data_IF_011944871779
#
_entry.id   IF_011944871779
#
_cell.length_a   1.000
_cell.length_b   1.000
_cell.length_c   1.000
_cell.angle_alpha   90.00
_cell.angle_beta   90.00
_cell.angle_gamma   90.00
#
_symmetry.space_group_name_H-M   'P 1'
#
loop_
_entity.id
_entity.type
_entity.pdbx_description
1 polymer ?
#
# COMPACT_ATOMS: atom_id res chain seq x y z
N UNK A 1 -9.94 -4.04 2.13
CA UNK A 1 -8.74 -4.33 3.30
C UNK A 1 -8.56 -5.81 3.28
N UNK A 2 -6.99 -5.51 3.65
CA UNK A 2 -6.28 -7.23 3.94
C UNK A 2 -7.11 -7.92 4.62
N UNK A 3 -8.14 -7.37 5.72
CA UNK A 3 -8.65 -8.18 6.99
C UNK A 3 -7.78 -8.86 7.71
N UNK A 4 -7.62 -9.95 7.47
CA UNK A 4 -6.44 -11.02 8.56
C UNK A 4 -5.25 -11.66 7.85
N UNK A 5 -4.02 -11.81 8.45
CA UNK A 5 -2.89 -11.81 8.16
C UNK A 5 -2.27 -12.88 9.39
N UNK A 6 -2.08 -14.51 8.35
CA UNK A 6 -1.55 -15.66 8.97
C UNK A 6 -2.07 -16.08 10.77
N UNK A 7 -3.16 -15.78 10.50
CA UNK A 7 -4.05 -15.99 11.64
C UNK A 7 -4.96 -17.62 11.62
N UNK A 8 -6.20 -17.42 12.26
CA UNK A 8 -6.72 -18.71 12.53
C UNK A 8 -8.05 -18.59 11.24
N UNK A 9 -8.12 -17.31 11.16
CA UNK A 9 -9.07 -17.13 9.89
C UNK A 9 -8.90 -17.30 8.57
N UNK A 10 -7.16 -16.99 8.44
CA UNK A 10 -6.79 -16.52 6.99
C UNK A 10 -5.49 -16.98 7.20
N UNK A 11 -4.79 -18.07 6.77
CA UNK A 11 -3.20 -18.62 6.21
C UNK A 11 -2.45 -17.37 5.83
N UNK A 12 -3.12 -16.62 4.87
CA UNK A 12 -1.74 -15.48 3.89
C UNK A 12 -1.96 -14.36 4.18
N UNK A 13 -1.23 -13.52 3.23
CA UNK A 13 -0.98 -12.05 3.47
C UNK A 13 0.56 -11.66 3.96
N UNK A 14 0.58 -10.71 3.02
CA UNK A 14 2.17 -10.15 3.54
C UNK A 14 1.76 -8.15 3.77
N UNK A 15 0.84 -7.66 4.12
CA UNK A 15 0.62 -6.24 4.43
C UNK A 15 0.85 -5.55 3.15
N UNK A 16 0.46 -6.29 2.27
CA UNK A 16 0.74 -5.25 0.93
C UNK A 16 -0.59 -5.06 0.28
N UNK A 17 -1.40 -3.42 0.45
CA UNK A 17 -2.32 -3.08 -0.14
C UNK A 17 -2.52 -2.97 -1.84
N UNK A 18 -1.31 -3.29 -2.54
CA UNK A 18 -1.09 -3.42 -4.09
C UNK A 18 -1.25 -5.45 -4.65
N UNK A 19 -1.18 -6.24 -3.61
CA UNK A 19 -1.41 -7.81 -3.67
C UNK A 19 -2.82 -7.33 -3.45
N UNK A 20 -3.71 -7.05 -2.49
CA UNK A 20 -5.07 -6.72 -2.37
C UNK A 20 -6.10 -6.34 -3.67
N UNK A 21 -4.98 -5.11 -4.02
CA UNK A 21 -6.04 -4.69 -5.42
C UNK A 21 -5.66 -5.65 -6.15
N UNK A 22 -4.67 -6.73 -6.78
CA UNK A 22 -3.95 -7.05 -8.19
C UNK A 22 -5.45 -8.33 -7.54
N UNK A 23 -5.29 -8.90 -6.31
CA UNK A 23 -6.69 -10.01 -5.95
C UNK A 23 -7.90 -9.47 -6.17
N UNK A 24 -8.28 -8.23 -6.03
CA UNK A 24 -9.54 -7.48 -6.58
C UNK A 24 -9.70 -7.77 -7.85
N UNK A 25 -8.92 -7.35 -8.85
CA UNK A 25 -8.89 -7.17 -10.13
C UNK A 25 -9.74 -8.38 -10.79
N UNK A 26 -8.74 -9.65 -10.40
CA UNK A 26 -9.52 -10.81 -10.68
C UNK A 26 -10.64 -11.40 -9.82
N UNK A 27 -11.25 -10.60 -9.02
CA UNK A 27 -12.68 -11.23 -8.43
C UNK A 27 -13.91 -10.17 -9.06
N UNK A 28 -13.16 -9.11 -9.43
CA UNK A 28 -14.19 -8.16 -10.16
C UNK A 28 -13.99 -7.97 -12.04
N UNK A 29 -12.80 -8.89 -12.61
CA UNK A 29 -12.99 -8.52 -13.48
C UNK A 29 -12.25 -7.30 -13.94
N UNK A 30 -11.67 -6.55 -13.20
CA UNK A 30 -11.59 -5.02 -13.46
C UNK A 30 -10.01 -5.03 -13.87
N UNK A 31 -10.01 -5.02 -15.42
CA UNK A 31 -8.49 -5.33 -15.64
C UNK A 31 -8.32 -4.37 -17.30
N UNK A 32 -9.21 -3.60 -17.45
CA UNK A 32 -8.84 -2.38 -17.99
C UNK A 32 -7.95 -1.29 -17.15
N UNK A 33 -7.24 -0.34 -18.04
CA UNK A 33 -6.44 0.82 -17.74
C UNK A 33 -6.95 1.38 -16.68
N UNK A 34 -8.33 1.63 -16.77
CA UNK A 34 -9.21 2.97 -16.04
C UNK A 34 -9.48 2.02 -14.97
N UNK A 35 -10.10 0.69 -14.59
CA UNK A 35 -9.97 -0.26 -13.64
C UNK A 35 -9.30 -0.42 -12.54
N UNK A 36 -7.71 -0.04 -13.44
CA UNK A 36 -6.62 -0.65 -12.49
C UNK A 36 -6.04 0.46 -11.94
N UNK A 37 -6.44 1.89 -12.51
CA UNK A 37 -6.33 3.22 -11.65
C UNK A 37 -7.80 3.31 -10.20
N UNK A 38 -8.88 2.62 -10.73
CA UNK A 38 -10.10 2.79 -9.85
C UNK A 38 -9.28 2.21 -8.73
N UNK A 39 -8.85 0.75 -8.89
CA UNK A 39 -7.94 -0.57 -7.65
C UNK A 39 -7.50 0.48 -7.06
N UNK A 40 -6.34 0.76 -7.66
CA UNK A 40 -5.10 1.69 -6.92
C UNK A 40 -6.38 2.91 -6.10
N UNK A 41 -6.89 3.56 -6.71
CA UNK A 41 -7.84 4.83 -5.88
C UNK A 41 -8.29 3.73 -4.58
N UNK A 42 -9.12 2.96 -4.64
CA UNK A 42 -9.61 2.14 -3.95
C UNK A 42 -8.67 1.68 -2.47
N UNK A 43 -7.16 1.57 -2.63
CA UNK A 43 -6.48 1.43 -1.82
C UNK A 43 -5.77 2.45 -1.40
N UNK A 44 -5.94 3.84 -1.89
CA UNK A 44 -5.19 4.65 -1.64
C UNK A 44 -6.09 5.82 -1.21
N UNK A 45 -6.28 6.87 -1.82
CA UNK A 45 -7.27 7.93 -1.76
C UNK A 45 -8.74 7.50 -1.43
N UNK A 46 -9.06 6.54 -1.53
CA UNK A 46 -10.92 6.19 -1.34
C UNK A 46 -11.20 5.54 0.17
N UNK A 47 -9.95 4.55 0.28
CA UNK A 47 -9.49 3.92 1.83
C UNK A 47 -9.55 5.09 2.69
N UNK A 48 -8.83 6.07 2.60
CA UNK A 48 -8.66 7.22 3.70
C UNK A 48 -9.96 8.01 3.66
N UNK A 49 -10.52 7.99 2.40
CA UNK A 49 -12.18 8.78 2.30
C UNK A 49 -12.98 7.46 3.98
N UNK A 50 -12.76 6.53 3.48
CA UNK A 50 -13.90 5.72 3.73
C UNK A 50 -13.49 5.34 5.79
N UNK A 51 -12.07 6.09 6.01
CA UNK A 51 -11.69 6.04 7.15
C UNK A 51 -12.15 7.40 8.02
N UNK A 52 -12.21 8.37 7.33
CA UNK A 52 -12.32 9.94 7.66
C UNK A 52 -10.59 10.84 7.86
N UNK A 53 -10.21 10.03 7.06
CA UNK A 53 -8.42 10.61 7.01
C UNK A 53 -8.64 11.89 6.22
N UNK A 54 -8.73 12.94 6.98
CA UNK A 54 -8.29 14.10 6.03
C UNK A 54 -7.21 14.32 5.51
N UNK A 55 -6.96 14.91 4.04
CA UNK A 55 -6.06 15.53 3.67
C UNK A 55 -5.02 14.58 3.34
N UNK A 56 -5.48 12.98 3.07
CA UNK A 56 -4.37 11.95 2.58
C UNK A 56 -4.70 12.18 1.09
N UNK A 57 -4.06 13.01 0.19
CA UNK A 57 -3.94 13.23 -0.82
C UNK A 57 -2.05 13.72 -1.25
N UNK A 58 -1.66 13.58 -2.27
CA UNK A 58 -0.48 14.40 -3.04
C UNK A 58 -0.84 15.93 -3.69
N UNK A 59 -0.73 16.73 -2.86
CA UNK A 59 -1.19 17.91 -2.51
C UNK A 59 0.01 19.24 -2.10
N UNK A 60 0.06 20.07 -2.45
CA UNK A 60 0.56 21.20 -1.73
C UNK A 60 0.20 21.47 -0.14
N UNK A 61 0.96 21.25 0.28
CA UNK A 61 0.08 22.04 1.70
C UNK A 61 -0.99 20.70 2.78
N UNK A 62 -0.96 19.70 2.39
CA UNK A 62 -0.98 17.86 3.06
C UNK A 62 0.32 17.35 3.70
N UNK A 63 -0.04 16.84 4.58
CA UNK A 63 0.78 16.28 5.25
C UNK A 63 1.72 15.02 4.43
N UNK A 64 3.24 15.48 4.64
CA UNK A 64 3.84 14.69 3.77
C UNK A 64 4.32 13.17 4.09
N UNK A 65 2.86 12.43 3.82
CA UNK A 65 2.91 11.03 3.58
C UNK A 65 2.77 10.33 2.10
N UNK A 66 3.94 9.68 2.28
CA UNK A 66 3.98 9.29 0.30
C UNK A 66 5.09 8.27 0.80
N UNK A 67 4.77 7.16 -0.28
CA UNK A 67 5.37 6.15 -0.79
C UNK A 67 5.92 6.27 -2.19
N UNK A 68 7.42 5.62 -2.43
CA UNK A 68 7.77 5.29 -3.75
C UNK A 68 8.14 4.24 -4.25
N UNK A 69 7.66 4.14 -5.01
CA UNK A 69 7.52 2.30 -5.95
C UNK A 69 8.49 2.51 -6.94
N UNK A 70 8.94 1.03 -6.99
CA UNK A 70 9.98 1.02 -8.31
C UNK A 70 9.35 0.57 -9.23
N UNK A 71 8.04 1.52 -10.16
CA UNK A 71 7.62 1.01 -11.05
C UNK A 71 6.96 2.60 -11.60
N UNK A 72 6.45 2.64 -13.31
CA UNK A 72 6.89 3.68 -14.03
C UNK A 72 5.42 3.94 -13.86
N UNK A 73 4.35 3.16 -13.40
CA UNK A 73 3.31 3.83 -13.36
C UNK A 73 2.27 2.53 -12.72
N UNK A 74 0.84 2.46 -12.61
CA UNK A 74 0.32 1.76 -11.36
C UNK A 74 -0.08 0.55 -11.93
N UNK A 75 -0.67 0.31 -13.16
CA UNK A 75 -0.32 -0.97 -14.01
C UNK A 75 0.64 -1.82 -13.96
N UNK A 76 2.31 -1.03 -13.98
CA UNK A 76 3.60 -2.23 -13.52
C UNK A 76 3.51 -2.02 -11.65
N UNK A 77 2.77 -1.38 -10.87
CA UNK A 77 3.07 -1.55 -9.36
C UNK A 77 1.92 -2.68 -9.22
N UNK A 78 0.98 -2.58 -9.46
CA UNK A 78 -0.33 -3.86 -8.94
C UNK A 78 0.38 -4.95 -10.39
N UNK A 79 0.91 -4.72 -10.96
CA UNK A 79 1.64 -6.04 -11.57
C UNK A 79 2.93 -7.22 -10.47
N UNK A 80 3.72 -6.23 -10.08
CA UNK A 80 4.51 -6.62 -9.36
C UNK A 80 4.94 -6.53 -7.89
N UNK A 81 3.69 -5.72 -7.68
CA UNK A 81 3.24 -5.20 -6.21
C UNK A 81 4.66 -5.54 -5.34
N UNK A 82 4.98 -4.96 -5.89
CA UNK A 82 6.46 -5.03 -5.06
C UNK A 82 7.07 -4.23 -3.52
N UNK A 83 7.74 -4.21 -2.86
CA UNK A 83 8.05 -3.32 -1.39
C UNK A 83 8.38 -1.95 -1.82
N UNK A 84 7.98 -0.97 -1.51
CA UNK A 84 8.12 0.50 -1.91
C UNK A 84 9.55 0.27 -1.62
N UNK A 85 9.86 1.31 -2.60
CA UNK A 85 11.80 1.48 -2.06
C UNK A 85 11.49 2.86 -0.92
N UNK A 86 10.99 3.59 -0.88
CA UNK A 86 10.67 4.30 0.27
C UNK A 86 9.56 4.52 0.81
N UNK A 87 9.50 5.30 1.97
CA UNK A 87 8.31 5.71 2.41
C UNK A 87 8.60 6.78 3.53
N UNK A 88 8.04 7.92 3.34
CA UNK A 88 8.35 8.92 4.06
C UNK A 88 6.86 9.42 5.00
N UNK A 89 7.54 9.27 6.67
CA UNK A 89 6.09 9.42 7.37
C UNK A 89 6.29 11.23 7.74
N UNK A 90 5.43 11.86 7.80
CA UNK A 90 5.20 13.37 8.41
C UNK A 90 6.98 13.83 7.97
N UNK A 91 7.40 13.92 6.33
CA UNK A 91 8.16 14.70 6.28
C UNK A 91 9.70 13.91 6.48
N UNK A 92 9.56 12.59 7.34
CA UNK A 92 10.75 12.04 7.43
C UNK A 92 10.88 10.62 6.60
N UNK A 93 11.85 10.65 5.97
CA UNK A 93 12.39 9.36 5.23
C UNK A 93 11.71 8.29 6.86
N UNK A 94 11.73 7.03 6.65
CA UNK A 94 11.85 5.54 7.11
C UNK A 94 12.74 5.21 7.12
N UNK A 95 13.00 4.55 7.95
CA UNK A 95 14.34 3.36 7.73
C UNK A 95 14.19 2.11 7.87
N UNK A 96 13.72 1.51 6.63
CA UNK A 96 13.20 0.40 5.95
C UNK A 96 14.33 -1.03 6.47
N UNK A 97 15.38 -0.33 6.23
CA UNK A 97 16.52 -1.02 7.26
C UNK A 97 16.29 -1.70 8.40
N UNK A 98 16.06 -0.60 9.25
CA UNK A 98 15.70 -0.78 11.08
C UNK A 98 14.52 -1.26 11.15
N UNK A 99 13.32 -0.94 10.44
CA UNK A 99 11.89 -1.74 10.22
C UNK A 99 12.27 -3.00 10.32
N UNK A 100 12.64 -3.31 9.12
CA UNK A 100 13.28 -5.08 8.58
C UNK A 100 13.68 -5.75 9.93
N UNK A 101 15.02 -5.09 10.09
CA UNK A 101 15.14 -5.78 11.73
C UNK A 101 14.31 -6.20 12.92
N UNK A 102 13.67 -5.01 13.15
CA UNK A 102 12.67 -5.06 13.87
C UNK A 102 11.11 -6.23 13.93
N UNK A 103 11.13 -5.95 12.28
CA UNK A 103 10.09 -7.04 12.10
C UNK A 103 10.85 -8.56 12.25
N UNK A 104 11.61 -8.80 12.17
CA UNK A 104 12.27 -9.89 12.35
C UNK A 104 12.68 -10.41 13.54
N UNK A 105 13.28 -9.70 14.26
CA UNK A 105 14.04 -9.97 15.69
C UNK A 105 12.85 -9.68 16.64
N UNK A 106 11.99 -8.69 17.04
CA UNK A 106 11.24 -8.31 17.85
C UNK A 106 12.09 -7.19 18.48
N UNK A 107 13.39 -6.61 18.42
CA UNK A 107 14.25 -6.01 18.89
C UNK A 107 13.99 -4.45 18.62
N UNK A 108 13.44 -3.63 19.68
CA UNK A 108 13.81 -2.32 19.51
C UNK A 108 15.49 -1.77 20.22
N UNK A 109 16.28 -1.98 19.48
CA UNK A 109 17.73 -0.71 19.48
C UNK A 109 17.42 0.30 19.30
#
# INVERSE_FOLDING_TARGET
GQDDISDGYYPFGRNNMLEVAFLASHLLWMTTNREIETLYEMVTVNAARAMNVQEHELRIGAPANLVVLQAPNVLEALREHAAPAHVISNGKLVDIAKMKMIAETGEMN
#
